data_IF_130324842033
#
_entry.id   IF_130324842033
#
_cell.length_a   1.000
_cell.length_b   1.000
_cell.length_c   1.000
_cell.angle_alpha   90.00
_cell.angle_beta   90.00
_cell.angle_gamma   90.00
#
_symmetry.space_group_name_H-M   'P 1'
#
loop_
_entity.id
_entity.type
_entity.pdbx_description
1 polymer ?
#
# COMPACT_ATOMS: atom_id res chain seq x y z
N UNK A 1 -46.89 3.21 32.19
CA UNK A 1 -45.28 3.46 31.88
C UNK A 1 -44.35 3.08 31.45
N UNK A 2 -43.99 1.80 31.78
CA UNK A 2 -43.16 0.68 31.01
C UNK A 2 -43.41 0.71 29.78
N UNK A 3 -44.28 0.87 28.93
CA UNK A 3 -44.57 0.14 27.49
C UNK A 3 -43.66 1.48 26.62
N UNK A 4 -43.88 3.06 27.68
CA UNK A 4 -43.49 3.92 26.94
C UNK A 4 -41.54 4.02 26.96
N UNK A 5 -41.15 3.87 28.14
CA UNK A 5 -40.02 3.33 28.02
C UNK A 5 -38.85 2.79 27.09
N UNK A 6 -39.78 1.39 27.04
CA UNK A 6 -38.88 0.44 26.04
C UNK A 6 -39.41 0.75 24.43
N UNK A 7 -40.77 1.84 24.10
CA UNK A 7 -40.25 2.44 22.99
C UNK A 7 -39.12 3.61 23.11
N UNK A 8 -39.46 4.19 23.99
CA UNK A 8 -37.88 5.19 24.27
C UNK A 8 -36.70 4.65 23.86
N UNK A 9 -36.47 3.40 24.41
CA UNK A 9 -35.16 2.73 24.64
C UNK A 9 -35.05 2.38 22.92
N UNK A 10 -36.04 1.52 22.25
CA UNK A 10 -35.95 1.14 21.31
C UNK A 10 -35.81 2.36 19.93
N UNK A 11 -35.74 3.61 20.10
CA UNK A 11 -35.49 4.66 19.51
C UNK A 11 -34.37 5.21 19.89
N UNK A 12 -33.92 5.32 20.71
CA UNK A 12 -32.09 5.47 21.39
C UNK A 12 -31.67 4.37 20.61
N UNK A 13 -31.76 2.80 20.52
CA UNK A 13 -30.57 2.08 20.19
C UNK A 13 -30.74 2.44 18.31
N UNK A 14 -31.86 2.73 17.98
CA UNK A 14 -31.84 2.66 16.28
C UNK A 14 -30.99 4.38 16.09
N UNK A 15 -31.31 5.34 16.59
CA UNK A 15 -30.67 6.74 16.18
C UNK A 15 -29.40 6.24 16.49
N UNK A 16 -28.66 5.64 17.52
CA UNK A 16 -27.16 5.40 17.55
C UNK A 16 -26.40 4.08 16.91
N UNK A 17 -27.35 2.89 16.43
CA UNK A 17 -27.44 2.01 15.66
C UNK A 17 -26.83 2.93 13.98
N UNK A 18 -27.79 2.97 13.95
CA UNK A 18 -28.36 4.17 12.24
C UNK A 18 -27.07 4.55 11.55
N UNK A 19 -26.50 5.79 12.23
CA UNK A 19 -25.27 6.25 12.12
C UNK A 19 -23.86 5.33 12.10
N UNK A 20 -23.93 3.99 13.18
CA UNK A 20 -22.66 2.92 13.25
C UNK A 20 -22.88 1.95 11.86
N UNK A 21 -24.05 1.71 11.41
CA UNK A 21 -24.38 0.93 10.41
C UNK A 21 -24.20 1.33 8.75
N UNK A 22 -24.38 2.33 8.92
CA UNK A 22 -24.18 3.60 7.82
C UNK A 22 -22.44 4.02 6.91
N UNK A 23 -21.92 4.19 8.70
CA UNK A 23 -20.54 4.45 8.57
C UNK A 23 -19.70 2.94 8.18
N UNK A 24 -19.93 1.74 8.92
CA UNK A 24 -19.79 0.33 8.21
C UNK A 24 -20.20 0.25 7.04
N UNK A 25 -21.32 0.26 6.42
CA UNK A 25 -21.84 -0.30 5.02
C UNK A 25 -20.70 1.04 4.10
N UNK A 26 -20.74 2.42 4.29
CA UNK A 26 -19.88 2.95 3.73
C UNK A 26 -18.56 3.01 3.00
N UNK A 27 -18.24 2.95 4.44
CA UNK A 27 -16.34 2.88 4.69
C UNK A 27 -15.63 1.33 3.94
N UNK A 28 -16.88 0.34 4.08
CA UNK A 28 -16.23 -0.97 3.84
C UNK A 28 -15.94 -1.33 5.13
N UNK A 29 -16.23 -3.13 4.98
CA UNK A 29 -15.14 -3.74 6.20
C UNK A 29 -14.06 -3.46 6.08
N UNK A 30 -13.09 -2.51 6.57
CA UNK A 30 -12.08 -2.76 7.51
C UNK A 30 -11.39 -4.20 7.73
N UNK A 31 -11.18 -4.69 6.64
CA UNK A 31 -10.89 -6.18 6.85
C UNK A 31 -9.38 -6.20 7.52
N UNK A 32 -9.33 -6.50 8.54
CA UNK A 32 -7.85 -6.33 9.74
C UNK A 32 -7.36 -7.03 8.53
N UNK A 33 -6.13 -6.12 8.10
CA UNK A 33 -5.06 -6.42 7.52
C UNK A 33 -4.43 -7.72 8.20
N UNK A 34 -4.65 -8.54 8.06
CA UNK A 34 -3.66 -9.56 9.12
C UNK A 34 -1.82 -9.63 8.72
N UNK A 35 -0.87 -9.18 9.63
CA UNK A 35 -0.16 -9.46 10.17
C UNK A 35 0.67 -10.45 9.42
N UNK A 36 0.43 -11.36 8.32
CA UNK A 36 0.86 -11.97 7.59
C UNK A 36 1.72 -11.77 6.33
N UNK A 37 1.74 -10.10 6.20
CA UNK A 37 2.22 -9.69 4.59
C UNK A 37 3.83 -9.20 5.18
N UNK A 38 4.10 -8.97 6.70
CA UNK A 38 5.40 -8.77 6.45
C UNK A 38 6.57 -10.55 6.51
N UNK A 39 5.56 -11.05 6.27
CA UNK A 39 6.87 -12.63 5.91
C UNK A 39 7.01 -13.13 4.41
N UNK A 40 5.95 -11.95 3.46
CA UNK A 40 5.46 -12.71 2.51
C UNK A 40 6.88 -12.62 1.51
N UNK A 41 7.99 -13.18 0.70
CA UNK A 41 8.98 -12.94 -0.39
C UNK A 41 8.19 -13.12 -1.75
N UNK A 42 9.17 -12.26 -2.16
CA UNK A 42 8.98 -11.93 -3.90
C UNK A 42 10.43 -12.09 -4.78
N UNK A 43 10.32 -13.05 -5.86
CA UNK A 43 11.37 -13.17 -6.29
C UNK A 43 11.71 -11.81 -7.29
N UNK A 44 12.35 -11.47 -6.92
CA UNK A 44 13.07 -10.43 -7.94
C UNK A 44 14.02 -10.69 -8.68
N UNK A 45 14.14 -9.75 -9.96
CA UNK A 45 15.44 -9.94 -11.11
C UNK A 45 16.22 -9.28 -10.92
N UNK A 46 17.48 -9.25 -10.45
CA UNK A 46 18.38 -7.92 -10.80
C UNK A 46 20.11 -9.10 -11.54
N UNK A 47 20.23 -8.10 -12.45
CA UNK A 47 21.81 -8.87 -12.95
C UNK A 47 21.62 -9.95 -13.67
N UNK A 48 20.82 -10.33 -13.84
CA UNK A 48 19.87 -11.66 -14.61
C UNK A 48 20.08 -12.63 -13.56
N UNK A 49 19.67 -12.63 -12.04
CA UNK A 49 19.67 -13.92 -10.96
C UNK A 49 18.72 -12.98 -10.38
N UNK A 50 17.77 -13.94 -10.21
CA UNK A 50 16.30 -14.33 -9.56
C UNK A 50 17.12 -14.40 -7.89
N UNK A 51 16.28 -13.70 -7.03
CA UNK A 51 16.61 -13.55 -5.49
C UNK A 51 15.09 -13.46 -5.01
N UNK A 52 14.87 -14.22 -3.94
CA UNK A 52 13.97 -13.88 -2.97
C UNK A 52 14.29 -12.91 -1.95
N UNK A 53 13.29 -11.73 -2.38
CA UNK A 53 13.72 -10.61 -1.32
C UNK A 53 12.21 -10.53 -0.97
N UNK A 54 12.15 -9.87 0.70
CA UNK A 54 11.00 -9.50 1.37
C UNK A 54 9.76 -8.72 0.56
N UNK A 55 8.97 -8.71 0.46
CA UNK A 55 7.44 -7.80 0.30
C UNK A 55 8.10 -6.47 0.70
N UNK A 56 8.13 -5.56 1.34
CA UNK A 56 8.10 -4.33 1.45
C UNK A 56 9.62 -4.14 1.57
N UNK A 57 10.54 -4.70 1.75
CA UNK A 57 11.74 -4.27 1.00
C UNK A 57 12.29 -3.65 -0.44
N UNK A 58 11.56 -5.14 -1.57
CA UNK A 58 11.46 -4.71 -2.50
C UNK A 58 10.14 -3.56 -2.82
N UNK A 59 9.13 -3.49 -2.49
CA UNK A 59 7.88 -2.27 -2.72
C UNK A 59 8.80 -0.97 -1.94
N UNK A 60 9.58 -0.77 -0.53
CA UNK A 60 10.11 0.51 -0.53
C UNK A 60 11.48 0.58 -1.62
N UNK A 61 12.10 -0.28 -2.28
CA UNK A 61 12.57 -0.29 -3.06
C UNK A 61 12.75 0.20 -3.95
N UNK A 62 11.28 0.14 -4.85
CA UNK A 62 10.87 0.38 -5.97
C UNK A 62 10.54 2.13 -5.79
N UNK A 63 9.24 2.59 -4.51
CA UNK A 63 9.62 3.75 -4.41
C UNK A 63 10.46 4.53 -4.25
N UNK A 64 11.79 3.75 -3.53
CA UNK A 64 13.25 4.72 -4.21
C UNK A 64 13.27 5.16 -5.38
N UNK A 65 13.39 4.07 -5.96
CA UNK A 65 13.86 4.19 -7.74
C UNK A 65 12.73 5.25 -8.41
N UNK A 66 11.60 4.40 -7.42
CA UNK A 66 10.58 5.95 -9.07
C UNK A 66 10.51 7.11 -8.38
N UNK A 67 10.15 7.56 -7.34
CA UNK A 67 9.91 8.98 -6.77
C UNK A 67 11.01 9.76 -5.90
N UNK A 68 11.32 11.12 -5.90
CA UNK A 68 12.51 11.62 -5.46
C UNK A 68 11.95 11.28 -3.51
N UNK A 69 12.81 11.34 -2.94
CA UNK A 69 12.52 10.91 -1.21
C UNK A 69 12.17 12.51 -0.80
N UNK A 70 12.58 13.36 -1.47
CA UNK A 70 12.40 14.59 -1.16
C UNK A 70 10.92 15.06 -1.11
N UNK A 71 10.10 14.48 -1.72
CA UNK A 71 8.51 14.74 -2.21
C UNK A 71 7.34 14.93 -0.75
N UNK A 72 6.50 15.61 -0.78
CA UNK A 72 5.80 16.13 0.50
C UNK A 72 4.86 14.54 1.08
N UNK A 73 4.95 14.15 2.44
CA UNK A 73 4.73 13.30 2.73
C UNK A 73 3.18 12.53 2.30
N UNK A 74 2.88 12.83 1.91
CA UNK A 74 1.35 12.61 0.86
C UNK A 74 1.21 11.99 -0.45
N UNK A 75 2.25 12.36 -1.02
CA UNK A 75 2.86 12.12 -2.38
C UNK A 75 3.95 10.73 -2.12
N UNK A 76 4.39 10.82 -0.94
CA UNK A 76 4.97 9.23 -0.90
C UNK A 76 4.16 8.65 -0.37
N UNK A 77 2.73 8.61 0.35
CA UNK A 77 2.09 7.85 0.64
C UNK A 77 1.06 6.99 -0.82
N UNK A 78 0.86 8.38 -1.50
CA UNK A 78 0.07 7.88 -2.41
C UNK A 78 1.36 6.81 -3.74
N UNK A 79 2.33 7.33 -3.79
CA UNK A 79 2.82 6.10 -4.16
C UNK A 79 3.19 4.83 -3.64
N UNK A 80 3.51 4.75 -2.40
CA UNK A 80 3.59 3.39 -1.64
C UNK A 80 1.76 2.34 -2.27
N UNK A 81 0.74 3.39 -2.07
CA UNK A 81 -0.56 2.72 -2.80
C UNK A 81 -0.10 2.38 -3.87
N UNK A 82 0.12 3.07 -4.87
CA UNK A 82 0.00 2.41 -6.41
C UNK A 82 1.25 1.40 -6.50
N UNK A 83 2.16 1.70 -5.88
CA UNK A 83 3.48 0.52 -5.79
C UNK A 83 2.52 -1.07 -5.51
N UNK A 84 2.06 -0.85 -3.97
CA UNK A 84 1.53 -1.63 -3.42
C UNK A 84 0.00 -2.42 -4.43
N UNK A 85 -0.46 -1.89 -4.94
CA UNK A 85 -1.34 -2.43 -6.10
C UNK A 85 -0.58 -3.04 -7.04
N UNK A 86 -0.15 -2.07 -7.87
CA UNK A 86 0.47 -3.10 -9.11
C UNK A 86 1.27 -3.90 -9.00
N UNK A 87 2.10 -4.60 -7.41
CA UNK A 87 2.63 -5.98 -7.17
C UNK A 87 1.49 -6.87 -6.70
N UNK A 88 1.05 -6.29 -6.09
CA UNK A 88 -0.81 -7.34 -5.98
C UNK A 88 -1.42 -7.86 -7.22
N UNK A 89 -1.66 -7.01 -8.14
CA UNK A 89 -2.02 -7.14 -9.11
C UNK A 89 -0.73 -8.12 -10.63
N UNK A 90 -0.05 -7.73 -10.55
CA UNK A 90 1.10 -8.91 -10.75
C UNK A 90 0.93 -10.52 -10.40
N UNK A 91 1.32 -10.22 -8.74
CA UNK A 91 1.18 -11.58 -7.69
C UNK A 91 -0.36 -12.39 -8.63
N UNK A 92 -1.61 -11.53 -8.47
CA UNK A 92 -3.05 -12.20 -8.84
C UNK A 92 -3.12 -12.84 -9.90
N UNK A 93 -2.19 -12.08 -11.24
CA UNK A 93 -2.35 -12.51 -12.50
C UNK A 93 -1.40 -13.21 -12.96
N UNK A 94 -0.35 -13.74 -12.27
CA UNK A 94 0.84 -14.50 -12.48
C UNK A 94 0.99 -15.48 -11.60
N UNK A 95 0.30 -15.48 -10.35
CA UNK A 95 0.66 -16.88 -9.49
C UNK A 95 1.84 -16.09 -8.36
N UNK A 96 2.33 -16.89 -7.32
CA UNK A 96 3.48 -16.84 -6.45
C UNK A 96 4.51 -16.90 -6.52
N UNK A 97 4.41 -17.24 -7.94
CA UNK A 97 5.80 -17.57 -8.77
C UNK A 97 6.03 -16.02 -9.63
N UNK A 98 5.55 -15.21 -9.24
CA UNK A 98 6.08 -13.36 -10.41
C UNK A 98 7.29 -13.53 -9.69
N UNK A 99 8.03 -13.38 -10.98
CA UNK A 99 9.26 -13.06 -10.91
C UNK A 99 8.85 -11.20 -11.47
N UNK A 100 9.68 -10.82 -10.51
CA UNK A 100 9.63 -9.11 -10.64
C UNK A 100 11.08 -8.42 -11.35
N UNK A 101 10.71 -7.70 -12.44
CA UNK A 101 12.11 -7.02 -13.29
C UNK A 101 12.14 -5.80 -13.50
N UNK A 102 10.78 -5.16 -12.67
CA UNK A 102 10.67 -3.55 -12.97
C UNK A 102 11.78 -3.21 -12.67
N UNK A 103 13.11 -3.31 -11.61
CA UNK A 103 13.81 -3.20 -10.75
C UNK A 103 13.62 -2.60 -9.68
N UNK A 104 14.30 -2.45 -8.56
CA UNK A 104 14.15 -1.50 -7.11
C UNK A 104 15.62 -1.07 -7.06
N UNK A 105 15.90 -0.22 -5.77
CA UNK A 105 17.00 -0.34 -5.54
C UNK A 105 16.76 -0.95 -4.04
N UNK A 106 18.10 -1.91 -3.37
CA UNK A 106 18.59 -2.29 -2.62
C UNK A 106 18.81 -1.74 -1.29
N UNK A 107 18.83 -1.57 -0.30
CA UNK A 107 19.85 -0.80 0.73
C UNK A 107 21.14 -0.26 0.65
N UNK A 108 21.95 -1.08 0.14
CA UNK A 108 22.97 -0.38 -0.36
C UNK A 108 22.68 0.92 -1.22
N UNK A 109 22.06 0.19 -2.61
CA UNK A 109 22.43 1.61 -3.71
C UNK A 109 21.06 2.49 -3.15
N UNK A 110 20.27 2.40 -2.19
CA UNK A 110 19.94 3.66 -1.34
C UNK A 110 20.86 4.49 -0.77
N UNK A 111 21.96 3.55 0.19
CA UNK A 111 22.97 4.54 0.66
C UNK A 111 23.96 5.03 0.22
N UNK A 112 24.23 4.28 -1.28
CA UNK A 112 25.04 4.61 -2.46
C UNK A 112 24.42 6.22 -3.20
N UNK A 113 22.94 6.26 -3.36
CA UNK A 113 22.66 7.31 -3.83
C UNK A 113 22.10 8.62 -2.76
N UNK A 114 21.94 7.64 -1.69
CA UNK A 114 21.93 9.19 -0.97
C UNK A 114 22.84 9.66 0.21
N UNK A 115 23.49 8.98 -0.10
CA UNK A 115 24.81 9.02 0.99
C UNK A 115 24.59 8.61 2.70
N UNK A 116 25.58 8.26 3.18
CA UNK A 116 25.30 7.34 4.26
C UNK A 116 25.05 8.35 5.74
N UNK A 117 24.96 9.60 5.29
CA UNK A 117 24.08 10.53 6.05
C UNK A 117 22.88 10.51 6.01
N UNK A 118 22.38 10.45 5.02
CA UNK A 118 20.86 10.62 4.84
C UNK A 118 20.06 9.48 4.69
N UNK A 119 20.49 8.38 4.31
CA UNK A 119 20.04 7.17 3.96
C UNK A 119 19.11 6.64 4.87
N UNK A 120 19.44 7.29 6.47
CA UNK A 120 18.38 6.33 7.37
C UNK A 120 17.22 7.42 7.57
N UNK A 121 17.37 8.78 7.36
CA UNK A 121 16.17 9.67 7.47
C UNK A 121 15.45 9.36 6.04
N UNK A 122 16.34 9.46 5.05
CA UNK A 122 15.21 9.09 3.54
C UNK A 122 14.48 7.95 3.53
N UNK A 123 15.17 6.41 4.03
CA UNK A 123 14.38 5.52 4.27
C UNK A 123 13.56 5.30 5.14
N UNK A 124 13.24 5.77 6.33
CA UNK A 124 12.59 5.93 7.12
C UNK A 124 11.13 6.60 6.81
N UNK A 125 11.39 7.93 5.96
CA UNK A 125 10.48 8.77 5.10
C UNK A 125 9.59 7.89 4.40
N UNK A 126 10.05 6.86 3.66
CA UNK A 126 9.65 5.91 2.81
C UNK A 126 8.63 5.21 3.65
N UNK A 127 9.51 3.90 4.50
CA UNK A 127 8.91 3.09 5.40
C UNK A 127 7.68 3.96 6.05
N UNK A 128 7.75 4.83 6.76
CA UNK A 128 6.31 5.71 7.36
C UNK A 128 5.40 5.78 6.49
N UNK A 129 5.76 6.20 4.93
CA UNK A 129 4.61 6.30 3.87
C UNK A 129 3.95 5.13 3.75
N UNK A 130 4.54 3.65 3.24
CA UNK A 130 4.53 2.44 3.76
C UNK A 130 3.61 2.23 4.85
N UNK A 131 4.02 2.01 5.97
CA UNK A 131 3.41 1.43 7.02
C UNK A 131 1.52 2.21 7.30
N UNK A 132 1.85 3.96 7.18
CA UNK A 132 0.72 4.93 7.03
C UNK A 132 -0.11 3.91 6.09
N UNK A 133 -0.12 3.52 5.15
CA UNK A 133 -0.61 3.51 4.09
C UNK A 133 -1.24 1.61 3.92
N UNK A 134 -0.78 0.95 5.07
CA UNK A 134 -1.09 -0.39 5.42
C UNK A 134 -2.38 -0.98 4.92
N UNK A 135 -2.25 -2.22 3.82
CA UNK A 135 -3.76 -2.73 3.56
C UNK A 135 -4.25 -1.85 2.47
N UNK A 136 -3.94 -0.42 1.93
CA UNK A 136 -4.69 -0.01 1.20
C UNK A 136 -4.06 -0.06 -0.68
N UNK A 137 -5.00 -0.30 -1.43
CA UNK A 137 -4.56 -0.52 -2.54
C UNK A 137 -5.27 -0.30 -3.25
N UNK A 138 -5.74 0.40 -4.48
CA UNK A 138 -6.77 1.03 -5.57
C UNK A 138 -7.32 0.12 -5.92
N UNK A 139 -8.73 0.24 -5.90
CA UNK A 139 -9.59 -0.40 -7.14
C UNK A 139 -10.32 -0.06 -7.97
N UNK A 140 -10.69 -0.40 -8.89
CA UNK A 140 -11.95 -0.19 -10.01
C UNK A 140 -12.72 -1.73 -9.88
N UNK A 141 -13.91 -0.87 -9.37
CA UNK A 141 -15.04 -1.93 -8.81
C UNK A 141 -14.50 -3.15 -8.35
N UNK A 142 -14.29 -4.25 -8.73
CA UNK A 142 -14.03 -5.35 -7.56
C UNK A 142 -12.85 -5.62 -7.91
N UNK A 143 -12.04 -5.47 -9.04
CA UNK A 143 -10.90 -5.91 -9.15
C UNK A 143 -10.24 -4.69 -8.48
N UNK A 144 -8.61 -5.14 -8.24
CA UNK A 144 -7.54 -4.25 -8.55
C UNK A 144 -7.46 -3.28 -9.52
N UNK A 145 -7.37 -1.70 -9.76
CA UNK A 145 -7.03 -0.94 -10.78
C UNK A 145 -5.45 -1.41 -11.38
N UNK A 146 -5.71 -1.50 -12.51
CA UNK A 146 -4.17 -1.04 -13.53
C UNK A 146 -3.68 0.54 -13.09
N UNK A 147 -2.35 0.59 -12.49
CA UNK A 147 -2.08 1.53 -12.28
C UNK A 147 -0.29 1.77 -12.92
N UNK A 148 -0.53 1.89 -14.18
CA UNK A 148 0.85 2.39 -14.94
C UNK A 148 1.57 3.69 -14.62
N UNK A 149 2.81 3.39 -13.82
CA UNK A 149 3.79 4.40 -13.62
C UNK A 149 4.58 5.53 -14.65
N UNK A 150 4.28 6.22 -14.83
CA UNK A 150 4.67 6.63 -15.56
C UNK A 150 5.65 8.13 -15.24
N UNK A 151 7.57 8.35 -15.24
CA UNK A 151 7.61 9.60 -14.51
C UNK A 151 7.97 10.89 -15.01
N UNK A 152 7.38 10.36 -16.25
CA UNK A 152 7.44 11.87 -17.51
C UNK A 152 6.57 11.77 -18.78
N UNK A 153 5.73 12.11 -18.95
CA UNK A 153 5.23 11.53 -20.29
C UNK A 153 4.89 13.15 -21.19
N UNK A 154 4.79 13.08 -22.34
CA UNK A 154 4.88 14.01 -23.20
C UNK A 154 3.83 13.97 -24.03
N UNK A 155 2.35 13.59 -23.30
CA UNK A 155 1.02 13.66 -23.35
C UNK A 155 -0.02 12.75 -24.42
N UNK A 156 1.37 11.53 -24.40
CA UNK A 156 0.54 10.08 -24.81
C UNK A 156 1.00 9.05 -23.59
N UNK A 157 -0.20 8.92 -23.37
CA UNK A 157 -0.16 7.48 -21.76
C UNK A 157 -1.39 6.64 -22.36
#
# INVERSE_FOLDING_TARGET
MLQKLKRLGSYLIIIVLLPYVITVFMNGQAVPASKTVDTMQVKAERDGKEMDVPLEDYCIGRMAKEIPVSYEKEALRAQAVLVRTTVYTQIKDNGSQTVFNDGYWTNDDMREQWGSGSYRKNYNRLKNAWDDTEGQVLMYGEQLAYVPYCRLTNGNT
#
